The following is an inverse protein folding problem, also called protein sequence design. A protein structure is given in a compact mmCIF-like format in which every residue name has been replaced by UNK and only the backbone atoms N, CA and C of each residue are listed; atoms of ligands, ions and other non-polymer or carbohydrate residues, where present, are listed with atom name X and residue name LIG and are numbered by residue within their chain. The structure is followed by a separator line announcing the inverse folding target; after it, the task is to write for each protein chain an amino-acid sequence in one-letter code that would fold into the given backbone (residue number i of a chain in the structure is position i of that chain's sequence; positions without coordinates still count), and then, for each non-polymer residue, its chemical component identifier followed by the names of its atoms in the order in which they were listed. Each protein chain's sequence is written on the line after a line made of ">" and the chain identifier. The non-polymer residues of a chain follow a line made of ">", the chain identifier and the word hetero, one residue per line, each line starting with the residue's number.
data_IF_105479321808
#
_entry.id   IF_105479321808
#
_cell.length_a   1.000
_cell.length_b   1.000
_cell.length_c   1.000
_cell.angle_alpha   90.00
_cell.angle_beta   90.00
_cell.angle_gamma   90.00
#
_symmetry.space_group_name_H-M   'P 1'
#
loop_
_entity.id
_entity.type
_entity.pdbx_description
1 polymer ?
#
# COMPACT_ATOMS: atom_id res chain seq x y z
N UNK A 1 -1.37 29.00 -0.01
CA UNK A 1 -0.43 29.86 0.88
C UNK A 1 0.80 29.18 -0.09
N UNK A 2 0.86 29.69 -0.45
CA UNK A 2 2.89 29.40 -1.60
C UNK A 2 3.91 29.29 -0.87
N UNK A 3 4.16 28.14 0.04
CA UNK A 3 5.35 27.57 0.83
C UNK A 3 6.47 28.38 -0.18
N UNK A 4 6.98 29.48 0.76
CA UNK A 4 8.59 29.51 0.12
C UNK A 4 9.41 28.44 -0.11
N UNK A 5 10.45 28.46 -1.03
CA UNK A 5 11.18 27.72 -1.68
C UNK A 5 12.34 26.93 -0.61
N UNK A 6 12.72 28.27 0.05
CA UNK A 6 13.18 27.56 1.47
C UNK A 6 12.61 26.94 2.65
N UNK A 7 11.03 27.57 3.16
CA UNK A 7 10.67 27.04 3.73
C UNK A 7 9.91 25.05 3.46
N UNK A 8 10.01 25.00 2.49
CA UNK A 8 9.64 23.75 2.20
C UNK A 8 11.08 22.66 2.44
N UNK A 9 12.22 23.30 1.62
CA UNK A 9 13.92 21.94 1.52
C UNK A 9 13.80 22.12 2.77
N UNK A 10 13.65 23.35 4.18
CA UNK A 10 13.46 22.67 5.78
C UNK A 10 12.45 21.62 6.46
N UNK A 11 11.52 21.53 5.90
CA UNK A 11 10.47 20.73 6.05
C UNK A 11 10.90 19.35 5.83
N UNK A 12 10.93 19.09 4.31
CA UNK A 12 11.36 18.13 3.44
C UNK A 12 12.82 17.47 4.86
N UNK A 13 13.94 17.91 4.66
CA UNK A 13 15.40 17.54 5.58
C UNK A 13 14.90 17.72 6.78
N UNK A 14 13.72 18.20 7.86
CA UNK A 14 13.15 17.59 8.37
C UNK A 14 12.59 16.29 8.89
N UNK A 15 11.87 16.02 7.81
CA UNK A 15 11.38 14.79 7.53
C UNK A 15 12.19 13.44 7.48
N UNK A 16 13.32 13.73 7.27
CA UNK A 16 14.49 12.44 7.44
C UNK A 16 14.80 11.99 8.88
N UNK A 17 14.49 12.59 9.73
CA UNK A 17 14.23 12.17 11.00
C UNK A 17 13.00 11.66 11.71
N UNK A 18 12.28 11.49 10.69
CA UNK A 18 11.02 10.74 11.13
C UNK A 18 10.84 9.95 11.45
N UNK A 19 9.99 8.94 11.96
CA UNK A 19 9.75 7.15 12.18
C UNK A 19 8.25 7.81 12.41
N UNK A 20 7.50 6.69 11.13
CA UNK A 20 6.24 6.76 11.01
C UNK A 20 5.58 5.84 10.98
N UNK A 21 4.92 5.08 11.64
CA UNK A 21 4.15 3.83 11.26
C UNK A 21 2.90 4.04 10.69
N UNK A 22 2.56 3.15 9.71
CA UNK A 22 1.45 2.69 8.47
C UNK A 22 1.09 1.71 8.51
N UNK A 23 -0.36 1.46 9.10
CA UNK A 23 -1.01 0.59 9.74
C UNK A 23 -2.31 0.36 8.46
N UNK A 24 -2.44 -0.50 7.87
CA UNK A 24 -3.67 -0.42 6.81
C UNK A 24 -3.38 -1.65 5.42
N UNK A 25 -4.17 -1.26 4.86
CA UNK A 25 -4.48 -2.21 3.71
C UNK A 25 -3.10 -1.96 2.67
N UNK A 26 -2.63 -3.06 2.55
CA UNK A 26 -1.53 -3.06 1.33
C UNK A 26 -1.97 -3.43 0.14
N UNK A 27 -2.30 -2.77 -0.77
CA UNK A 27 -2.84 -2.89 -2.14
C UNK A 27 -1.74 -3.04 -2.84
N UNK A 28 -1.76 -3.72 -3.74
CA UNK A 28 -0.40 -3.80 -4.81
C UNK A 28 -1.58 -2.75 -6.35
N UNK A 29 -0.85 -1.98 -7.01
CA UNK A 29 -1.33 -1.75 -8.14
C UNK A 29 -0.74 -1.95 -9.21
N UNK A 30 -0.96 -3.01 -9.79
CA UNK A 30 -0.48 -3.21 -11.44
C UNK A 30 -0.87 -3.38 -12.62
N UNK A 31 0.09 -2.64 -13.71
CA UNK A 31 -0.15 -2.01 -14.67
C UNK A 31 0.30 -3.03 -15.74
N UNK A 32 -0.60 -3.14 -16.87
CA UNK A 32 -0.38 -4.29 -17.32
C UNK A 32 -0.68 -3.46 -18.72
N UNK A 33 0.71 -3.42 -19.78
CA UNK A 33 0.52 -2.31 -20.53
C UNK A 33 0.48 -3.63 -22.05
N UNK A 34 -0.45 -2.80 -22.93
CA UNK A 34 -0.25 -3.55 -24.21
C UNK A 34 -0.97 -3.11 -25.48
N UNK A 35 -0.06 -3.74 -26.40
CA UNK A 35 -1.19 -3.04 -28.00
C UNK A 35 -2.23 -4.22 -28.47
N UNK A 36 -3.33 -3.08 -28.39
CA UNK A 36 -4.68 -3.91 -29.32
C UNK A 36 -4.09 -4.32 -30.66
N UNK A 37 -4.22 -5.97 -31.12
CA UNK A 37 -3.72 -6.44 -32.04
C UNK A 37 -4.90 -7.18 -32.74
N UNK A 38 -5.97 -7.42 -32.38
CA UNK A 38 -7.16 -7.54 -32.94
C UNK A 38 -8.60 -7.35 -32.33
N UNK A 39 -9.86 -8.12 -33.19
CA UNK A 39 -11.13 -8.27 -32.14
C UNK A 39 -11.16 -9.98 -32.25
N UNK A 40 -11.43 -10.60 -31.45
CA UNK A 40 -10.96 -11.67 -30.54
C UNK A 40 -12.54 -12.53 -31.90
N UNK A 41 -12.38 -13.52 -32.20
CA UNK A 41 -13.23 -14.55 -33.48
C UNK A 41 -14.31 -14.94 -32.66
N UNK A 42 -14.02 -15.06 -31.66
CA UNK A 42 -14.62 -16.06 -30.50
C UNK A 42 -15.55 -15.05 -29.78
N UNK A 43 -15.52 -13.94 -29.37
CA UNK A 43 -16.39 -12.69 -28.87
C UNK A 43 -16.34 -11.47 -29.89
N UNK A 44 -16.84 -10.47 -29.42
CA UNK A 44 -16.73 -8.93 -29.60
C UNK A 44 -15.71 -8.09 -28.56
N UNK A 45 -14.90 -8.91 -28.48
CA UNK A 45 -13.77 -8.13 -27.62
C UNK A 45 -12.52 -7.90 -28.34
N UNK A 46 -12.02 -6.94 -27.38
CA UNK A 46 -10.86 -6.95 -27.86
C UNK A 46 -9.12 -7.86 -27.46
N UNK A 47 -8.35 -8.18 -28.56
CA UNK A 47 -7.21 -9.09 -27.84
C UNK A 47 -6.49 -8.09 -27.39
N UNK A 48 -5.68 -8.09 -26.91
CA UNK A 48 -4.62 -7.06 -26.30
C UNK A 48 -3.30 -8.15 -26.18
N UNK A 49 -2.17 -7.98 -26.66
CA UNK A 49 -1.01 -8.21 -26.59
C UNK A 49 -0.15 -7.60 -25.69
N UNK A 50 0.20 -7.79 -24.59
CA UNK A 50 0.85 -7.43 -23.26
C UNK A 50 2.54 -7.21 -23.60
N UNK A 51 2.84 -6.11 -23.44
CA UNK A 51 4.07 -5.71 -23.65
C UNK A 51 4.90 -5.34 -22.21
N UNK A 52 4.30 -5.38 -21.04
CA UNK A 52 5.02 -5.23 -19.92
C UNK A 52 3.78 -5.36 -18.68
N UNK A 53 4.39 -5.74 -17.58
CA UNK A 53 3.66 -5.49 -15.82
C UNK A 53 4.56 -4.85 -15.49
N UNK A 54 3.62 -3.92 -14.55
CA UNK A 54 4.88 -2.95 -13.16
C UNK A 54 3.66 -3.11 -12.26
N UNK A 55 4.17 -3.26 -11.08
CA UNK A 55 4.06 -3.12 -9.73
C UNK A 55 4.13 -2.07 -9.60
N UNK A 56 3.29 -1.50 -8.51
CA UNK A 56 3.64 0.02 -7.81
C UNK A 56 2.50 -0.05 -6.48
N UNK A 57 3.09 0.34 -5.25
CA UNK A 57 2.59 0.15 -3.66
C UNK A 57 1.40 1.39 -3.75
N UNK A 58 0.30 0.83 -3.81
CA UNK A 58 -1.01 1.48 -3.47
C UNK A 58 -1.76 1.44 -1.97
N UNK A 59 -2.72 1.90 -1.97
CA UNK A 59 -3.50 2.03 -0.75
C UNK A 59 -2.55 2.58 0.36
N UNK A 60 -2.68 1.78 1.63
CA UNK A 60 -1.52 1.68 2.72
C UNK A 60 0.18 2.07 2.20
N UNK A 61 0.31 0.69 1.46
CA UNK A 61 1.42 0.64 0.50
C UNK A 61 2.04 2.05 0.12
N UNK A 62 1.26 2.78 -0.46
CA UNK A 62 1.69 3.75 -1.25
C UNK A 62 2.22 5.04 -0.11
N UNK A 63 1.01 5.10 0.73
CA UNK A 63 1.87 5.90 2.08
C UNK A 63 3.18 5.56 2.67
N UNK A 64 3.74 4.45 3.11
CA UNK A 64 4.61 3.81 3.16
C UNK A 64 6.07 4.43 2.58
N UNK A 65 5.36 3.92 1.00
CA UNK A 65 6.73 4.00 -0.18
C UNK A 65 6.61 5.95 0.19
N UNK A 66 6.26 6.65 0.13
CA UNK A 66 6.09 7.77 -0.20
C UNK A 66 6.84 8.43 1.25
N UNK A 67 6.38 7.98 2.04
CA UNK A 67 7.91 8.43 3.36
C UNK A 67 8.89 8.01 3.65
N UNK A 68 9.22 6.56 3.22
CA UNK A 68 10.48 5.91 2.48
C UNK A 68 11.42 6.85 1.87
N UNK A 69 10.70 7.20 0.64
CA UNK A 69 11.09 7.60 -0.52
C UNK A 69 11.40 9.32 -0.28
N UNK A 70 10.65 10.23 0.65
CA UNK A 70 10.92 11.25 1.32
C UNK A 70 11.99 10.96 2.57
N UNK A 71 12.69 10.33 2.75
CA UNK A 71 13.85 9.63 3.73
C UNK A 71 13.52 9.89 5.07
N UNK A 72 12.05 9.70 5.60
CA UNK A 72 11.57 8.70 6.87
C UNK A 72 11.60 7.49 7.18
N UNK A 73 11.59 6.65 8.30
CA UNK A 73 11.89 5.71 8.55
C UNK A 73 9.97 5.38 8.55
N UNK A 74 9.67 4.54 7.35
CA UNK A 74 8.76 3.77 7.57
C UNK A 74 8.62 2.43 7.98
N UNK A 75 7.51 2.24 8.79
CA UNK A 75 7.17 1.01 9.85
C UNK A 75 5.71 0.86 8.71
N UNK A 76 5.95 -0.55 8.25
CA UNK A 76 4.59 -1.16 7.41
C UNK A 76 3.86 -2.14 8.47
N UNK A 77 2.82 -1.97 8.79
CA UNK A 77 2.02 -3.17 9.56
C UNK A 77 0.72 -3.30 8.95
N UNK A 78 0.64 -4.60 8.56
CA UNK A 78 -0.86 -5.28 7.56
C UNK A 78 -0.99 -6.39 7.35
N UNK A 79 -1.46 -6.42 6.11
CA UNK A 79 -1.64 -8.30 5.85
C UNK A 79 -1.38 -8.17 4.26
N UNK A 80 -0.24 -9.50 4.09
CA UNK A 80 -0.56 -9.69 2.15
C UNK A 80 -1.11 -11.33 2.12
N UNK A 81 -0.84 -11.29 1.24
CA UNK A 81 -1.10 -12.56 0.79
C UNK A 81 0.02 -13.12 0.74
N UNK A 82 0.01 -14.79 0.22
CA UNK A 82 1.71 -15.59 -0.37
C UNK A 82 1.50 -15.83 -1.97
N UNK A 83 1.86 -14.69 -2.63
CA UNK A 83 1.51 -14.45 -4.40
C UNK A 83 2.41 -13.57 -4.76
N UNK A 84 2.48 -13.54 -6.07
CA UNK A 84 3.83 -12.54 -6.38
C UNK A 84 3.15 -10.88 -6.44
N UNK A 85 2.05 -10.56 -6.08
CA UNK A 85 1.63 -8.85 -5.62
C UNK A 85 2.21 -8.61 -4.07
N UNK A 86 2.61 -9.91 -3.39
CA UNK A 86 2.68 -9.67 -2.09
C UNK A 86 4.33 -9.80 -2.07
N UNK A 87 4.99 -10.24 -2.91
CA UNK A 87 6.47 -9.97 -3.39
C UNK A 87 6.60 -9.02 -3.95
N UNK A 88 6.25 -8.50 -5.27
CA UNK A 88 6.23 -7.31 -5.51
C UNK A 88 6.65 -5.74 -4.68
N UNK A 89 5.47 -6.33 -3.96
CA UNK A 89 5.57 -4.88 -2.63
C UNK A 89 6.47 -5.02 -1.45
N UNK A 90 7.20 -6.63 -1.15
CA UNK A 90 7.99 -6.22 -0.39
C UNK A 90 9.32 -5.80 -1.34
N UNK A 91 9.79 -6.26 -3.00
CA UNK A 91 10.43 -5.75 -2.73
C UNK A 91 10.87 -4.11 -3.08
N UNK A 92 9.48 -3.35 -3.55
CA UNK A 92 9.68 -2.22 -3.64
C UNK A 92 10.11 -1.48 -2.37
N UNK A 93 9.24 -2.21 -0.76
CA UNK A 93 9.81 -1.58 0.59
C UNK A 93 10.77 -1.82 1.13
N UNK A 94 11.86 -3.38 0.24
CA UNK A 94 13.33 -3.30 0.34
C UNK A 94 13.87 -2.56 0.00
N UNK A 95 13.71 -2.41 -1.42
CA UNK A 95 14.59 -1.05 -2.35
C UNK A 95 14.85 0.18 -1.29
N UNK A 96 13.49 0.40 -0.29
CA UNK A 96 13.44 2.01 0.09
C UNK A 96 13.78 1.81 1.30
N UNK A 97 14.06 0.87 2.02
CA UNK A 97 14.37 0.51 3.27
C UNK A 97 12.96 0.47 4.08
N UNK A 98 12.21 0.24 3.75
CA UNK A 98 10.96 0.15 4.69
C UNK A 98 11.15 -0.94 5.49
N UNK A 99 11.28 -0.47 7.28
CA UNK A 99 11.05 -1.74 8.14
C UNK A 99 9.43 -2.26 7.84
N UNK A 100 9.56 -3.87 7.85
CA UNK A 100 8.70 -4.82 7.21
C UNK A 100 8.29 -6.04 8.64
N UNK A 101 8.82 -5.43 9.79
CA UNK A 101 8.44 -6.45 10.94
C UNK A 101 6.68 -6.74 11.67
N UNK A 102 6.58 -5.69 10.87
CA UNK A 102 4.44 -5.60 11.42
C UNK A 102 3.87 -5.79 9.81
N UNK A 103 4.85 -6.69 8.80
CA UNK A 103 4.01 -7.30 7.65
C UNK A 103 3.90 -9.11 7.45
N UNK A 104 2.43 -9.49 7.72
CA UNK A 104 2.27 -10.61 8.17
C UNK A 104 1.77 -10.92 6.88
N UNK A 105 2.26 -12.49 6.49
CA UNK A 105 1.51 -13.38 5.10
C UNK A 105 0.13 -14.33 5.82
N UNK A 106 -0.82 -14.30 4.80
CA UNK A 106 -2.24 -15.07 5.16
C UNK A 106 -2.23 -15.88 4.25
N UNK A 107 -2.12 -16.96 4.16
CA UNK A 107 -2.34 -18.15 3.29
C UNK A 107 -3.91 -18.03 2.74
N UNK A 108 -4.52 -17.39 3.70
CA UNK A 108 -6.40 -17.85 3.04
C UNK A 108 -6.87 -16.58 2.80
N UNK A 109 -5.82 -15.74 2.07
CA UNK A 109 -6.42 -14.23 1.93
C UNK A 109 -5.22 -13.85 0.93
N UNK A 110 -6.13 -13.47 -0.61
CA UNK A 110 -5.11 -12.98 -1.99
C UNK A 110 -4.95 -11.41 -1.12
N UNK A 111 -3.21 -11.37 -1.62
CA UNK A 111 -2.88 -9.46 -1.79
C UNK A 111 -3.76 -9.07 -2.26
N UNK A 112 -4.31 -7.78 -1.78
CA UNK A 112 -5.55 -6.74 -2.49
C UNK A 112 -4.50 -6.21 -3.43
N UNK A 113 -5.19 -6.35 -4.69
CA UNK A 113 -4.93 -5.88 -6.27
C UNK A 113 -5.65 -4.77 -6.72
N UNK A 114 -5.52 -3.79 -7.55
CA UNK A 114 -5.81 -3.31 -8.45
C UNK A 114 -5.42 -3.22 -9.84
N UNK A 115 -5.87 -4.27 -10.78
CA UNK A 115 -4.84 -4.61 -12.51
C UNK A 115 -5.35 -3.66 -12.99
N UNK A 116 -4.59 -2.48 -13.42
CA UNK A 116 -5.30 -1.86 -14.69
C UNK A 116 -4.27 -2.29 -16.24
N UNK A 117 -5.67 -2.95 -17.06
CA UNK A 117 -5.12 -2.93 -18.40
C UNK A 117 -5.38 -1.40 -19.08
N UNK A 118 -3.74 -1.46 -19.60
CA UNK A 118 -3.55 -0.09 -20.51
C UNK A 118 -3.53 -0.43 -21.36
N UNK A 119 -4.38 -0.16 -23.15
CA UNK A 119 -3.64 -0.29 -24.17
C UNK A 119 -4.25 0.69 -24.97
N UNK A 120 -3.77 0.66 -25.94
CA UNK A 120 -3.38 1.53 -27.23
C UNK A 120 -3.13 1.17 -28.36
N UNK A 121 -3.73 1.51 -29.73
CA UNK A 121 -3.10 1.51 -30.67
C UNK A 121 -2.03 1.88 -31.25
N UNK A 122 -1.31 1.58 -32.66
CA UNK A 122 -0.51 2.28 -33.40
C UNK A 122 -0.95 4.04 -33.49
N UNK A 123 -1.64 4.08 -33.74
CA UNK A 123 -2.27 5.94 -34.05
C UNK A 123 -3.23 6.17 -33.08
N UNK A 124 -3.28 5.65 -31.92
CA UNK A 124 -4.35 6.04 -30.76
C UNK A 124 -3.74 6.48 -29.45
N UNK A 125 -3.73 7.04 -28.38
CA UNK A 125 -3.21 7.23 -27.32
C UNK A 125 -4.09 5.99 -26.49
N UNK A 126 -3.02 5.71 -26.14
CA UNK A 126 -2.94 4.66 -24.81
C UNK A 126 -3.94 4.80 -23.35
N UNK A 127 -4.98 3.91 -23.80
CA UNK A 127 -6.19 4.34 -22.32
C UNK A 127 -6.21 3.35 -21.28
N UNK A 128 -6.64 3.21 -20.04
CA UNK A 128 -7.17 2.09 -19.34
C UNK A 128 -8.66 1.44 -19.95
N UNK A 129 -8.33 0.22 -20.48
CA UNK A 129 -9.63 -0.57 -21.04
C UNK A 129 -10.88 -1.33 -19.85
N UNK A 130 -9.81 -1.69 -19.05
CA UNK A 130 -10.59 -2.34 -17.53
C UNK A 130 -9.25 -2.02 -16.39
N UNK A 131 -10.21 -2.39 -15.53
CA UNK A 131 -9.55 -2.45 -14.22
C UNK A 131 -10.47 -4.28 -13.84
N UNK A 132 -9.32 -4.68 -12.85
CA UNK A 132 -9.80 -5.82 -11.98
C UNK A 132 -9.26 -5.84 -11.04
N UNK A 133 -10.14 -5.78 -9.79
CA UNK A 133 -10.21 -5.73 -8.41
C UNK A 133 -9.92 -7.21 -7.96
N UNK A 134 -8.90 -7.81 -6.80
CA UNK A 134 -8.85 -8.61 -6.18
C UNK A 134 -8.99 -8.44 -4.75
N UNK A 135 -9.78 -8.26 -4.16
CA UNK A 135 -10.26 -8.16 -2.59
C UNK A 135 -10.35 -9.02 -1.74
N UNK A 136 -10.00 -9.12 -0.14
CA UNK A 136 -10.66 -9.51 0.82
C UNK A 136 -11.16 -8.81 1.50
N UNK A 137 -12.52 -8.93 1.96
CA UNK A 137 -12.95 -8.42 2.82
C UNK A 137 -13.53 -8.93 4.32
N UNK A 138 -13.44 -10.16 4.14
CA UNK A 138 -12.99 -11.30 5.39
C UNK A 138 -12.85 -10.80 6.68
N UNK A 139 -13.16 -11.19 8.34
CA UNK A 139 -13.16 -10.42 8.73
C UNK A 139 -11.27 -11.79 9.47
N UNK A 140 -10.47 -10.65 10.46
CA UNK A 140 -9.41 -11.22 10.41
C UNK A 140 -9.66 -12.13 11.52
N UNK A 141 -8.47 -13.46 10.98
CA UNK A 141 -8.56 -14.87 12.39
C UNK A 141 -8.11 -14.02 13.68
N UNK A 142 -8.37 -14.51 15.08
CA UNK A 142 -8.04 -13.75 15.96
C UNK A 142 -6.93 -13.80 16.77
N UNK A 143 -5.85 -14.86 15.88
CA UNK A 143 -4.74 -14.77 15.73
C UNK A 143 -4.11 -14.16 15.03
N UNK A 144 -4.46 -13.50 13.79
CA UNK A 144 -3.66 -12.80 13.03
C UNK A 144 -3.89 -11.27 13.47
N UNK A 145 -5.07 -11.02 14.11
CA UNK A 145 -5.15 -9.92 15.01
C UNK A 145 -4.53 -9.29 16.17
N UNK A 146 -4.18 -11.00 17.17
CA UNK A 146 -3.14 -10.61 17.94
C UNK A 146 -1.55 -10.65 17.30
N UNK A 147 -1.63 -11.08 16.59
CA UNK A 147 0.18 -10.64 15.74
C UNK A 147 0.08 -9.25 15.33
N UNK A 148 -1.01 -8.85 14.57
CA UNK A 148 -0.95 -7.35 14.42
C UNK A 148 -0.41 -6.35 15.38
N UNK A 149 -1.72 -6.89 16.35
CA UNK A 149 -1.44 -5.75 18.14
C UNK A 149 0.22 -6.09 18.76
N UNK A 150 0.34 -7.09 18.62
CA UNK A 150 1.82 -7.18 18.96
C UNK A 150 2.62 -6.66 18.62
N UNK A 151 2.94 -6.35 17.17
CA UNK A 151 4.01 -5.63 16.40
C UNK A 151 3.73 -4.14 16.78
N UNK A 152 2.22 -3.79 16.36
CA UNK A 152 2.23 -2.43 16.86
C UNK A 152 2.70 -1.70 18.35
N UNK A 153 2.05 -3.14 18.82
CA UNK A 153 2.85 -2.54 20.08
C UNK A 153 3.94 -2.36 20.50
N UNK A 154 4.69 -3.10 19.83
CA UNK A 154 6.17 -2.81 19.93
C UNK A 154 6.62 -1.76 18.89
N UNK A 155 6.10 -1.71 18.57
CA UNK A 155 6.65 -0.01 17.42
C UNK A 155 6.29 0.75 17.63
N UNK A 156 5.15 1.14 18.47
CA UNK A 156 4.39 2.51 19.02
C UNK A 156 5.04 3.28 19.63
N UNK A 157 6.19 2.93 20.63
CA UNK A 157 7.24 3.39 21.19
C UNK A 157 8.12 4.16 21.09
N UNK A 158 8.26 4.04 19.87
CA UNK A 158 9.68 4.30 18.72
C UNK A 158 9.50 5.61 17.42
N UNK A 159 7.87 5.41 17.24
CA UNK A 159 7.78 6.01 16.33
C UNK A 159 7.35 7.76 16.68
N UNK A 160 7.29 8.70 15.68
CA UNK A 160 6.62 10.16 15.40
C UNK A 160 5.19 10.72 15.40
N UNK A 161 4.73 10.01 14.55
CA UNK A 161 3.14 10.10 14.45
C UNK A 161 2.83 8.33 13.59
N UNK A 162 1.49 8.04 13.44
CA UNK A 162 0.94 7.26 13.11
C UNK A 162 -0.04 7.47 11.88
N UNK A 163 -0.20 7.07 10.63
CA UNK A 163 -1.27 7.00 10.07
C UNK A 163 -2.04 5.71 9.74
N UNK A 164 -3.22 6.18 9.87
CA UNK A 164 -4.19 4.60 9.29
C UNK A 164 -4.74 4.59 8.12
N UNK A 165 -4.45 3.63 7.51
CA UNK A 165 -4.98 3.69 6.17
C UNK A 165 -5.83 2.62 5.73
N UNK A 166 -7.42 2.90 5.77
CA UNK A 166 -8.35 2.06 5.56
C UNK A 166 -9.29 2.16 4.18
N UNK A 167 -9.55 0.88 3.55
CA UNK A 167 -9.63 1.17 2.23
C UNK A 167 -10.81 0.00 2.44
N UNK A 168 -11.34 -0.61 3.56
CA UNK A 168 -12.46 -1.48 3.74
C UNK A 168 -11.74 -3.30 3.59
N UNK A 169 -10.87 -3.37 3.26
CA UNK A 169 -10.13 -4.93 3.01
C UNK A 169 -9.42 -5.56 4.11
N UNK A 170 -10.28 -4.98 5.22
CA UNK A 170 -10.49 -6.08 6.49
C UNK A 170 -9.23 -6.11 7.27
N UNK A 171 -8.02 -5.49 7.36
CA UNK A 171 -6.46 -5.27 7.91
C UNK A 171 -7.09 -4.27 9.05
N UNK A 172 -7.71 -3.17 9.43
CA UNK A 172 -7.88 -2.17 9.77
C UNK A 172 -9.26 -2.91 10.98
N UNK A 173 -9.00 -3.41 12.01
CA UNK A 173 -10.04 -3.84 12.77
C UNK A 173 -10.53 -2.61 13.99
N UNK A 174 -11.65 -2.28 14.32
CA UNK A 174 -12.10 -1.59 15.71
C UNK A 174 -10.93 -2.19 16.97
N UNK A 175 -11.03 -2.74 16.87
CA UNK A 175 -10.10 -3.32 17.73
C UNK A 175 -8.27 -3.32 17.62
N UNK A 176 -8.32 -2.43 16.74
CA UNK A 176 -6.66 -2.01 16.41
C UNK A 176 -6.66 -0.81 16.42
N UNK A 177 -7.98 -0.17 15.38
CA UNK A 177 -8.26 1.13 15.65
C UNK A 177 -8.09 2.36 16.73
N UNK A 178 -8.89 1.46 17.49
CA UNK A 178 -9.31 1.64 19.00
C UNK A 178 -7.70 2.21 20.27
N UNK A 179 -7.44 0.94 20.03
CA UNK A 179 -5.62 1.19 20.69
C UNK A 179 -4.74 1.94 20.08
N UNK A 180 -4.62 2.38 19.02
CA UNK A 180 -4.06 2.99 18.06
C UNK A 180 -4.17 4.43 18.49
N UNK A 181 -5.53 4.93 18.80
CA UNK A 181 -6.02 6.37 18.91
C UNK A 181 -5.86 6.30 20.68
N UNK A 182 -6.38 5.46 21.02
CA UNK A 182 -5.85 5.70 22.70
C UNK A 182 -4.30 5.90 23.23
N UNK A 183 -3.26 4.90 22.60
CA UNK A 183 -2.23 5.26 22.27
C UNK A 183 -1.63 6.37 22.19
N UNK A 184 -2.09 7.03 21.04
CA UNK A 184 -1.44 8.38 20.91
C UNK A 184 -1.94 9.55 21.42
N UNK A 185 -3.51 9.97 21.73
CA UNK A 185 -3.62 10.60 22.55
C UNK A 185 -3.01 10.57 24.09
N UNK A 186 -3.06 8.94 24.67
CA UNK A 186 -2.16 9.55 25.68
C UNK A 186 -0.68 9.92 25.74
N UNK A 187 -0.20 9.40 24.80
CA UNK A 187 1.38 9.93 24.46
C UNK A 187 1.58 10.93 23.70
N UNK A 188 0.53 11.83 23.09
CA UNK A 188 0.73 13.12 22.29
C UNK A 188 1.05 12.84 20.75
N UNK A 189 1.30 11.45 20.43
CA UNK A 189 1.31 11.33 19.24
C UNK A 189 0.70 11.53 18.06
N UNK A 190 1.01 12.32 16.91
CA UNK A 190 0.30 13.01 16.12
C UNK A 190 -0.38 11.37 15.09
N UNK A 191 -1.61 11.33 14.72
CA UNK A 191 -1.99 10.31 14.07
C UNK A 191 -3.46 10.71 13.26
N UNK A 192 -3.48 10.46 12.15
CA UNK A 192 -4.18 10.72 11.10
C UNK A 192 -4.81 9.32 10.72
N UNK A 193 -6.20 9.79 10.29
CA UNK A 193 -7.13 8.31 9.62
C UNK A 193 -7.69 8.79 8.32
#
# INVERSE_FOLDING_TARGET
>A
MAVKKLEAQEIIGAMQKKQILIIGDMVADIYLDGGISRISREAPVLVLEQAGEKVIAGGAANVVNNIATLGGTAYAVGILGRDGAADGLRHIFMKNGVRMEGLFGDENRPTTTKTRIIAGGRATVSQQIVRIDRTCSDPLSETMEMELLRAISNILPHVDGVVISDYGAGTVTPKIQQKIIEYCKEKRIPSIV
#
